data_IF_155607257013
#
_entry.id   IF_155607257013
#
_cell.length_a   1.000
_cell.length_b   1.000
_cell.length_c   1.000
_cell.angle_alpha   90.00
_cell.angle_beta   90.00
_cell.angle_gamma   90.00
#
_symmetry.space_group_name_H-M   'P 1'
#
loop_
_entity.id
_entity.type
_entity.pdbx_description
1 polymer ?
#
# COMPACT_ATOMS: atom_id res chain seq x y z
N UNK A 1 -10.51 32.87 -43.88
CA UNK A 1 -9.44 31.64 -43.97
C UNK A 1 -9.10 31.22 -42.34
N UNK A 2 -9.92 29.89 -42.10
CA UNK A 2 -10.54 29.44 -40.30
C UNK A 2 -9.26 28.62 -40.24
N UNK A 3 -8.64 29.16 -38.94
CA UNK A 3 -7.48 28.42 -37.93
C UNK A 3 -8.06 28.03 -36.74
N UNK A 4 -9.28 27.08 -36.27
CA UNK A 4 -9.82 27.10 -35.29
C UNK A 4 -8.83 26.35 -34.47
N UNK A 5 -8.24 27.28 -33.83
CA UNK A 5 -7.38 26.65 -32.41
C UNK A 5 -8.25 25.84 -31.61
N UNK A 6 -8.44 24.42 -32.22
CA UNK A 6 -8.70 23.12 -31.41
C UNK A 6 -7.88 23.21 -30.13
N UNK A 7 -8.98 24.00 -29.30
CA UNK A 7 -8.43 23.57 -27.80
C UNK A 7 -8.63 22.06 -27.35
N UNK A 8 -7.61 21.60 -27.34
CA UNK A 8 -7.73 20.28 -27.07
C UNK A 8 -8.17 20.38 -25.17
N UNK A 9 -9.42 19.55 -25.20
CA UNK A 9 -10.59 19.30 -24.20
C UNK A 9 -9.14 18.23 -22.92
N UNK A 10 -8.26 18.04 -22.96
CA UNK A 10 -7.34 16.87 -22.18
C UNK A 10 -7.01 16.97 -20.99
N UNK A 11 -7.25 18.12 -20.19
CA UNK A 11 -6.89 18.32 -19.02
C UNK A 11 -7.96 18.98 -18.02
N UNK A 12 -9.23 18.00 -17.98
CA UNK A 12 -10.03 18.37 -16.53
C UNK A 12 -9.82 18.12 -15.88
N UNK A 13 -9.87 19.27 -14.48
CA UNK A 13 -8.62 18.92 -13.03
C UNK A 13 -9.25 17.76 -12.88
N UNK A 14 -8.51 16.78 -12.75
CA UNK A 14 -8.50 15.58 -11.74
C UNK A 14 -8.99 16.06 -10.29
N UNK A 15 -10.46 15.79 -10.37
CA UNK A 15 -11.25 15.90 -9.00
C UNK A 15 -10.89 15.50 -7.85
N UNK A 16 -10.69 15.87 -7.07
CA UNK A 16 -9.53 15.64 -5.76
C UNK A 16 -9.69 14.37 -5.15
N UNK A 17 -11.32 13.76 -5.43
CA UNK A 17 -11.35 12.93 -4.84
C UNK A 17 -11.23 11.49 -5.62
N UNK A 18 -10.54 11.75 -7.23
CA UNK A 18 -9.96 10.75 -7.83
C UNK A 18 -8.59 10.39 -7.23
N UNK A 19 -8.02 11.79 -7.36
CA UNK A 19 -5.88 11.40 -6.82
C UNK A 19 -5.84 10.71 -5.17
N UNK A 20 -7.31 11.18 -4.25
CA UNK A 20 -7.18 10.21 -2.95
C UNK A 20 -7.93 8.81 -2.69
N UNK A 21 -8.45 8.43 -3.92
CA UNK A 21 -8.76 6.82 -3.84
C UNK A 21 -7.80 6.30 -4.79
N UNK A 22 -6.76 7.19 -5.87
CA UNK A 22 -5.70 6.63 -6.47
C UNK A 22 -4.00 6.47 -5.50
N UNK A 23 -4.15 7.33 -4.53
CA UNK A 23 -3.23 7.41 -3.39
C UNK A 23 -3.31 6.10 -2.74
N UNK A 24 -4.42 5.98 -2.15
CA UNK A 24 -5.12 4.81 -1.38
C UNK A 24 -4.84 3.36 -2.59
N UNK A 25 -5.22 3.59 -3.06
CA UNK A 25 -4.74 1.56 -4.04
C UNK A 25 -3.58 1.75 -4.83
N UNK A 26 -2.17 2.79 -4.42
CA UNK A 26 -1.11 2.91 -4.59
C UNK A 26 -0.74 2.27 -2.93
N UNK A 27 -1.07 2.46 -1.84
CA UNK A 27 -0.62 2.45 -0.93
C UNK A 27 -0.78 0.92 -0.35
N UNK A 28 -2.08 0.34 -1.06
CA UNK A 28 -2.78 -0.90 -0.84
C UNK A 28 -1.58 -1.59 -1.45
N UNK A 29 -1.78 -1.69 -3.01
CA UNK A 29 -0.64 -2.23 -3.74
C UNK A 29 0.90 -2.30 -3.36
N UNK A 30 1.62 -1.34 -2.93
CA UNK A 30 3.03 -1.44 -2.47
C UNK A 30 3.31 -2.03 -0.88
N UNK A 31 2.05 -1.81 -0.62
CA UNK A 31 1.86 -2.86 0.93
C UNK A 31 1.72 -4.26 0.76
N UNK A 32 0.52 -5.15 0.10
CA UNK A 32 0.80 -6.32 -0.59
C UNK A 32 1.70 -6.41 -1.30
N UNK A 33 2.62 -5.97 -2.33
CA UNK A 33 3.74 -6.20 -2.62
C UNK A 33 5.07 -6.65 -1.87
N UNK A 34 5.62 -5.29 -0.75
CA UNK A 34 5.92 -5.72 0.11
C UNK A 34 6.25 -6.50 0.69
N UNK A 35 4.56 -7.09 1.14
CA UNK A 35 4.82 -8.76 2.03
C UNK A 35 4.84 -9.79 1.52
N UNK A 36 4.38 -9.59 0.42
CA UNK A 36 4.75 -10.42 -0.90
C UNK A 36 6.15 -10.77 -0.69
N UNK A 37 7.07 -9.75 -1.56
CA UNK A 37 8.24 -9.72 -1.76
C UNK A 37 9.13 -10.52 0.02
N UNK A 38 8.90 -10.00 0.95
CA UNK A 38 9.34 -10.69 1.92
C UNK A 38 9.12 -11.75 2.60
N UNK A 39 7.81 -12.40 2.48
CA UNK A 39 7.91 -13.74 2.67
C UNK A 39 7.99 -14.79 1.44
N UNK A 40 8.14 -14.16 -0.13
CA UNK A 40 8.71 -14.87 -0.94
C UNK A 40 10.32 -14.87 -0.84
N UNK A 41 10.53 -14.27 -0.44
CA UNK A 41 12.13 -14.50 0.29
C UNK A 41 12.79 -15.16 1.10
N UNK A 42 11.67 -15.07 2.07
CA UNK A 42 11.94 -16.43 3.05
C UNK A 42 11.86 -17.45 2.42
N UNK A 43 10.28 -17.86 1.59
CA UNK A 43 10.57 -19.47 0.91
C UNK A 43 11.00 -19.31 -0.11
N UNK A 44 11.95 -18.35 -0.47
CA UNK A 44 13.12 -18.68 -1.28
C UNK A 44 14.49 -19.46 -0.79
N UNK A 45 14.78 -18.84 0.88
CA UNK A 45 15.40 -19.96 1.81
C UNK A 45 14.94 -21.49 2.45
N UNK A 46 14.03 -21.16 3.02
CA UNK A 46 13.25 -22.53 3.76
C UNK A 46 12.97 -23.77 2.54
N UNK A 47 12.71 -22.97 1.41
CA UNK A 47 11.98 -23.84 0.25
C UNK A 47 10.52 -24.54 0.42
N UNK A 48 9.80 -23.65 1.09
CA UNK A 48 8.16 -23.40 1.25
C UNK A 48 7.69 -22.36 1.91
N UNK A 49 6.69 -21.95 1.43
CA UNK A 49 5.68 -20.44 2.10
C UNK A 49 5.61 -20.94 3.65
N UNK A 50 6.11 -19.81 4.57
CA UNK A 50 5.88 -19.61 5.97
C UNK A 50 5.69 -18.36 6.17
N UNK A 51 5.38 -18.16 7.30
CA UNK A 51 5.56 -16.82 8.42
C UNK A 51 7.07 -16.99 8.86
N UNK A 52 7.65 -15.87 8.85
CA UNK A 52 9.15 -16.02 9.18
C UNK A 52 8.96 -15.05 10.43
N UNK A 53 9.92 -15.84 11.62
CA UNK A 53 9.92 -15.03 13.00
C UNK A 53 11.13 -14.89 12.87
N UNK A 54 11.95 -13.96 14.03
CA UNK A 54 12.75 -13.67 14.62
C UNK A 54 14.07 -14.94 15.32
N UNK A 55 15.23 -14.83 15.05
CA UNK A 55 16.04 -15.89 15.00
C UNK A 55 15.58 -17.45 14.75
N UNK A 56 14.50 -17.66 13.69
CA UNK A 56 14.53 -18.96 13.12
C UNK A 56 16.04 -19.54 12.16
N UNK A 57 15.99 -20.68 12.59
CA UNK A 57 16.85 -21.27 12.01
C UNK A 57 16.97 -21.37 10.37
N UNK A 58 15.71 -21.31 9.97
CA UNK A 58 15.80 -21.05 8.31
C UNK A 58 16.32 -19.72 7.35
N UNK A 59 16.51 -18.77 8.68
CA UNK A 59 16.61 -17.37 7.46
C UNK A 59 17.41 -16.66 9.09
N UNK A 60 17.45 -16.67 10.18
CA UNK A 60 18.17 -16.31 10.94
C UNK A 60 19.44 -15.87 11.00
N UNK A 61 19.97 -16.81 10.06
CA UNK A 61 21.68 -16.34 9.62
C UNK A 61 21.64 -16.07 8.50
N UNK A 62 20.74 -15.65 7.72
CA UNK A 62 20.57 -15.61 5.92
C UNK A 62 20.98 -14.28 5.89
N UNK A 63 21.75 -13.34 5.22
CA UNK A 63 21.69 -12.49 4.57
C UNK A 63 20.52 -12.75 3.20
N UNK A 64 19.46 -11.75 3.56
CA UNK A 64 18.52 -12.63 2.80
C UNK A 64 18.53 -11.08 1.48
N UNK A 65 19.13 -10.49 1.82
CA UNK A 65 20.01 -9.51 0.55
C UNK A 65 21.33 -8.84 0.55
N UNK A 66 22.22 -9.96 -0.12
CA UNK A 66 23.46 -9.47 -0.76
C UNK A 66 23.45 -8.24 -1.23
N UNK A 67 24.49 -7.27 -0.92
CA UNK A 67 25.10 -6.80 -1.74
C UNK A 67 24.38 -5.33 -2.15
N UNK A 68 24.22 -5.17 -3.44
CA UNK A 68 23.16 -3.95 -4.18
C UNK A 68 21.85 -3.99 -3.56
N UNK A 69 21.56 -5.49 -3.09
CA UNK A 69 20.04 -5.45 -2.76
C UNK A 69 20.00 -4.88 -1.35
N UNK A 70 20.50 -4.69 -1.09
CA UNK A 70 20.75 -4.22 0.67
C UNK A 70 19.15 -2.74 0.89
N UNK A 71 19.17 -2.09 -0.56
CA UNK A 71 18.41 -1.11 -0.61
C UNK A 71 17.16 -1.63 -0.72
N UNK A 72 16.89 -2.99 -1.04
CA UNK A 72 15.51 -3.06 -1.50
C UNK A 72 14.81 -3.92 0.16
N UNK A 73 15.86 -4.54 1.00
CA UNK A 73 15.34 -4.43 2.42
C UNK A 73 14.93 -3.19 2.84
N UNK A 74 15.87 -1.78 3.06
CA UNK A 74 15.40 -0.82 3.39
C UNK A 74 13.91 -0.09 2.75
N UNK A 75 14.01 -0.28 1.82
CA UNK A 75 12.50 -0.38 0.92
C UNK A 75 11.41 -1.37 1.96
N UNK A 76 11.66 -2.42 1.69
CA UNK A 76 10.48 -3.30 2.43
C UNK A 76 10.46 -3.08 4.09
N UNK A 77 11.36 -2.37 5.04
CA UNK A 77 11.09 -1.79 6.22
C UNK A 77 9.99 -0.76 6.33
N UNK A 78 10.66 0.40 5.48
CA UNK A 78 10.06 1.66 5.09
C UNK A 78 8.07 1.40 4.74
N UNK A 79 8.46 0.89 3.97
CA UNK A 79 6.80 0.21 3.28
C UNK A 79 6.00 -0.31 4.52
N UNK A 80 6.48 -1.35 4.65
CA UNK A 80 5.77 -1.96 5.82
C UNK A 80 5.37 -1.27 6.81
N UNK A 81 5.94 -0.76 7.63
CA UNK A 81 5.97 0.64 8.81
C UNK A 81 5.23 1.13 8.61
N UNK A 82 5.39 2.25 7.09
CA UNK A 82 5.08 3.44 7.31
C UNK A 82 3.31 3.73 6.33
N UNK A 83 3.39 2.71 5.46
CA UNK A 83 2.50 2.76 4.66
C UNK A 83 1.03 2.21 5.57
N UNK A 84 0.93 1.29 6.29
CA UNK A 84 -0.21 1.49 7.57
C UNK A 84 -0.48 2.78 8.00
N UNK A 85 0.28 3.66 8.51
CA UNK A 85 -0.19 4.90 9.06
C UNK A 85 -0.43 6.20 7.94
N UNK A 86 0.07 6.12 6.93
CA UNK A 86 -0.05 6.67 5.64
C UNK A 86 -1.48 6.22 5.22
N UNK A 87 -1.88 5.01 5.09
CA UNK A 87 -3.51 4.30 4.84
C UNK A 87 -4.46 5.05 6.15
N UNK A 88 -4.01 5.05 7.32
CA UNK A 88 -4.65 5.52 8.11
C UNK A 88 -5.28 6.92 8.88
N UNK A 89 -4.14 7.70 8.16
CA UNK A 89 -4.31 9.50 7.73
C UNK A 89 -5.17 9.34 6.64
N UNK A 90 -5.29 8.83 5.39
CA UNK A 90 -6.17 8.73 3.76
C UNK A 90 -7.56 8.31 4.38
N UNK A 91 -7.29 7.03 5.37
CA UNK A 91 -8.62 6.74 5.49
C UNK A 91 -9.42 7.67 6.16
N UNK A 92 -9.18 8.63 7.12
CA UNK A 92 -9.36 9.31 7.85
C UNK A 92 -10.09 10.44 7.25
N UNK A 93 -9.44 10.97 5.84
CA UNK A 93 -9.61 12.38 4.73
C UNK A 93 -10.63 11.36 3.88
N UNK A 94 -10.88 10.46 3.52
CA UNK A 94 -11.64 9.49 2.68
C UNK A 94 -13.32 9.56 3.58
N UNK A 95 -13.22 8.82 4.86
CA UNK A 95 -14.20 9.23 5.62
C UNK A 95 -14.96 10.23 5.29
N UNK A 96 -14.40 11.80 6.27
CA UNK A 96 -14.97 12.43 5.91
C UNK A 96 -15.84 13.08 4.85
N UNK A 97 -14.97 12.93 3.42
CA UNK A 97 -15.34 13.26 2.17
C UNK A 97 -16.56 12.36 1.99
N UNK A 98 -16.60 10.87 1.86
CA UNK A 98 -17.76 10.00 2.01
C UNK A 98 -19.03 10.54 2.63
N UNK A 99 -18.89 10.98 4.15
CA UNK A 99 -20.26 12.02 4.42
C UNK A 99 -20.50 13.48 3.89
N UNK A 100 -20.32 13.50 2.65
CA UNK A 100 -20.27 15.26 1.73
C UNK A 100 -21.60 14.76 1.38
N UNK A 101 -22.76 15.20 1.52
CA UNK A 101 -23.28 15.13 0.50
C UNK A 101 -23.28 15.57 -0.97
N UNK A 102 -22.34 16.59 -1.64
CA UNK A 102 -22.13 16.63 -2.94
C UNK A 102 -21.46 15.00 -3.27
N UNK A 103 -20.45 14.57 -2.91
CA UNK A 103 -20.30 13.03 -3.19
C UNK A 103 -20.73 11.86 -3.61
N UNK A 104 -22.33 11.67 -2.95
CA UNK A 104 -23.16 11.24 -3.11
C UNK A 104 -23.68 11.33 -4.09
N UNK A 105 -24.07 12.53 -4.85
CA UNK A 105 -24.53 12.24 -6.75
C UNK A 105 -23.67 12.02 -7.06
N UNK A 106 -22.51 11.69 -6.86
CA UNK A 106 -21.77 10.77 -8.07
C UNK A 106 -21.38 9.18 -7.59
N UNK A 107 -22.54 8.59 -8.13
CA UNK A 107 -22.75 7.00 -7.28
C UNK A 107 -20.72 6.61 -7.36
N UNK A 108 -20.51 6.79 -9.09
CA UNK A 108 -19.40 6.24 -9.58
C UNK A 108 -18.02 6.31 -8.19
N UNK A 109 -18.34 7.32 -8.47
CA UNK A 109 -16.99 8.02 -7.71
C UNK A 109 -17.10 8.10 -6.02
N UNK A 110 -17.90 7.43 -5.96
CA UNK A 110 -18.90 7.59 -3.77
C UNK A 110 -18.05 5.63 -4.02
N UNK A 111 -18.54 5.20 -4.80
CA UNK A 111 -17.69 3.37 -4.80
C UNK A 111 -16.70 3.13 -4.81
N UNK A 112 -16.07 3.96 -5.50
CA UNK A 112 -14.77 4.12 -5.91
C UNK A 112 -13.64 4.54 -4.45
N UNK A 113 -14.31 5.65 -3.97
CA UNK A 113 -13.45 6.22 -3.03
C UNK A 113 -14.23 5.21 -1.67
N UNK A 114 -15.06 4.34 -1.26
CA UNK A 114 -15.52 3.47 -0.31
C UNK A 114 -14.69 2.15 -0.61
N UNK A 115 -14.45 1.61 -1.61
CA UNK A 115 -13.92 0.38 -1.91
C UNK A 115 -12.26 0.68 -1.30
N UNK A 116 -11.82 1.80 -1.92
CA UNK A 116 -10.22 2.10 -1.87
C UNK A 116 -10.09 2.47 0.20
N UNK A 117 -11.38 2.80 0.40
CA UNK A 117 -11.02 3.04 1.71
C UNK A 117 -11.48 1.76 2.59
N UNK A 118 -11.97 1.30 2.29
CA UNK A 118 -11.88 -0.25 2.96
C UNK A 118 -10.87 -0.70 3.03
N UNK A 119 -10.41 -1.01 1.40
CA UNK A 119 -9.00 -1.52 1.51
C UNK A 119 -7.72 -1.32 2.34
N UNK A 120 -7.91 0.33 2.05
CA UNK A 120 -7.02 1.58 3.40
C UNK A 120 -6.99 1.29 4.79
N UNK A 121 -8.43 0.60 5.19
CA UNK A 121 -8.49 0.00 6.32
C UNK A 121 -8.06 -1.25 6.48
N UNK A 122 -8.19 -2.70 5.83
CA UNK A 122 -7.65 -3.35 5.66
C UNK A 122 -6.23 -3.25 5.84
N UNK A 123 -5.49 -2.70 5.45
CA UNK A 123 -4.08 -2.11 5.28
C UNK A 123 -3.68 -2.42 6.83
N UNK A 124 -4.56 -1.33 7.60
CA UNK A 124 -4.32 -0.58 8.82
C UNK A 124 -4.48 -1.80 9.67
N UNK A 125 -5.84 -2.51 10.01
CA UNK A 125 -5.78 -3.57 10.55
C UNK A 125 -4.88 -4.42 10.29
N UNK A 126 -4.46 -5.03 9.22
CA UNK A 126 -2.99 -5.76 9.13
C UNK A 126 -2.00 -5.61 9.62
N UNK A 127 -1.98 -4.42 9.37
CA UNK A 127 -0.37 -4.06 10.25
C UNK A 127 -0.42 -3.83 11.33
N UNK A 128 -1.03 -3.62 12.22
CA UNK A 128 -1.45 -4.30 13.52
C UNK A 128 -1.71 -5.94 13.79
N UNK A 129 -1.58 -5.92 13.17
CA UNK A 129 -2.12 -7.79 13.45
C UNK A 129 -0.91 -8.35 14.30
N UNK A 130 -1.03 -9.72 15.09
CA UNK A 130 0.23 -10.49 15.14
C UNK A 130 1.11 -10.80 14.23
N UNK A 131 0.60 -11.48 12.65
CA UNK A 131 1.45 -11.76 11.97
C UNK A 131 2.24 -10.97 11.32
N UNK A 132 1.80 -9.88 10.91
CA UNK A 132 2.13 -8.39 10.26
C UNK A 132 3.55 -8.09 11.45
N UNK A 133 3.27 -8.13 12.13
CA UNK A 133 4.43 -7.49 13.81
C UNK A 133 5.46 -8.65 13.83
N UNK A 134 5.20 -10.01 13.37
CA UNK A 134 6.37 -11.10 13.57
C UNK A 134 6.90 -10.97 12.28
N UNK A 135 6.41 -10.97 11.03
CA UNK A 135 6.97 -10.77 9.61
C UNK A 135 7.94 -9.13 10.27
N UNK A 136 7.48 -8.00 10.24
CA UNK A 136 8.20 -6.65 10.24
C UNK A 136 9.29 -6.90 11.40
N UNK A 137 9.05 -7.63 12.75
CA UNK A 137 10.36 -7.33 13.74
C UNK A 137 11.83 -8.61 12.65
N UNK A 138 11.16 -10.00 12.15
CA UNK A 138 11.79 -10.83 11.49
C UNK A 138 12.42 -9.69 10.25
N UNK A 139 11.86 -8.75 9.92
CA UNK A 139 12.70 -7.67 8.76
C UNK A 139 13.58 -7.23 9.10
N UNK A 140 13.75 -6.52 10.41
CA UNK A 140 14.53 -5.63 11.57
C UNK A 140 15.59 -6.47 11.59
N UNK A 141 15.51 -7.40 12.01
CA UNK A 141 16.53 -8.51 12.81
C UNK A 141 17.57 -8.55 11.71
#
# INVERSE_FOLDING_TARGET
MDRNAQVDPAAAPRGPGRALARTQFLLVGAYVVAVGVALGRAAAFSGHLYLPRQGDDATGNADLWPGPWGGVWLVLVVVIGMVPLAAAGTALVAVARLASRRMRSESVRWRGLLVSTVLAALVVAAGVSPPMTTLYTWLVD
#
